data_IF_299733401274
#
_entry.id   IF_299733401274
#
_cell.length_a   1.000
_cell.length_b   1.000
_cell.length_c   1.000
_cell.angle_alpha   90.00
_cell.angle_beta   90.00
_cell.angle_gamma   90.00
#
_symmetry.space_group_name_H-M   'P 1'
#
loop_
_entity.id
_entity.type
_entity.pdbx_description
1 polymer ?
#
# COMPACT_ATOMS: atom_id res chain seq x y z
N UNK A 1 -8.29 51.92 17.59
CA UNK A 1 -7.65 51.97 15.70
C UNK A 1 -6.24 51.50 15.73
N UNK A 2 -6.57 50.26 15.34
CA UNK A 2 -7.39 49.36 14.28
C UNK A 2 -6.98 47.73 14.65
N UNK A 3 -8.45 47.51 14.82
CA UNK A 3 -8.10 45.76 14.87
C UNK A 3 -8.37 45.23 14.03
N UNK A 4 -7.50 44.83 12.83
CA UNK A 4 -7.35 44.08 11.70
C UNK A 4 -8.00 42.73 11.88
N UNK A 5 -9.35 42.46 11.40
CA UNK A 5 -10.48 41.21 11.36
C UNK A 5 -9.92 41.00 9.68
N UNK A 6 -9.37 39.70 9.75
CA UNK A 6 -9.80 38.89 8.69
C UNK A 6 -8.60 37.85 8.98
N UNK A 7 -9.40 36.38 10.02
CA UNK A 7 -8.78 35.50 9.74
C UNK A 7 -9.92 34.75 9.69
N UNK A 8 -11.28 35.00 8.36
CA UNK A 8 -12.03 33.34 8.15
C UNK A 8 -11.97 33.87 6.59
N UNK A 9 -11.22 32.81 5.79
CA UNK A 9 -11.61 31.83 4.53
C UNK A 9 -10.00 31.42 4.07
N UNK A 10 -9.71 30.15 4.75
CA UNK A 10 -9.08 29.34 3.89
C UNK A 10 -9.31 27.55 4.32
N UNK A 11 -10.74 27.82 4.38
CA UNK A 11 -10.89 26.08 4.21
C UNK A 11 -10.97 25.78 2.65
N UNK A 12 -9.61 25.47 2.11
CA UNK A 12 -10.07 24.40 0.61
C UNK A 12 -11.00 22.68 0.87
N UNK A 13 -11.93 23.72 0.45
CA UNK A 13 -12.90 22.30 0.26
C UNK A 13 -11.73 21.57 -0.82
N UNK A 14 -11.73 20.50 -0.51
CA UNK A 14 -10.75 19.31 -1.13
C UNK A 14 -11.68 19.45 -2.59
N UNK A 15 -11.49 19.84 -3.64
CA UNK A 15 -11.64 19.81 -5.30
C UNK A 15 -11.03 18.36 -5.32
N UNK A 16 -12.06 17.01 -5.54
CA UNK A 16 -11.53 15.73 -6.05
C UNK A 16 -11.23 16.40 -7.07
N UNK A 17 -9.98 16.08 -7.73
CA UNK A 17 -9.46 16.28 -9.61
C UNK A 17 -9.95 15.35 -10.28
N UNK A 18 -11.30 14.45 -9.76
CA UNK A 18 -11.74 13.01 -10.51
C UNK A 18 -12.68 13.57 -11.25
N UNK A 19 -12.07 13.46 -12.96
CA UNK A 19 -12.77 13.64 -14.11
C UNK A 19 -14.01 12.10 -13.83
N UNK A 20 -15.19 12.25 -13.59
CA UNK A 20 -15.65 10.90 -12.98
C UNK A 20 -16.60 10.84 -14.64
N UNK A 21 -15.71 9.50 -15.36
CA UNK A 21 -16.85 8.87 -16.53
C UNK A 21 -18.11 8.58 -15.56
N UNK A 22 -18.54 8.03 -16.18
CA UNK A 22 -20.34 7.34 -16.18
C UNK A 22 -20.14 6.14 -16.24
N UNK A 23 -19.38 5.63 -15.55
CA UNK A 23 -19.01 3.82 -15.24
C UNK A 23 -19.15 3.85 -13.95
N UNK A 24 -20.60 2.44 -12.95
CA UNK A 24 -20.84 2.90 -11.67
C UNK A 24 -19.09 2.21 -10.79
N UNK A 25 -18.64 3.33 -10.58
CA UNK A 25 -17.10 2.85 -9.57
C UNK A 25 -17.61 2.42 -8.20
N UNK A 26 -17.38 1.74 -7.37
CA UNK A 26 -17.27 1.45 -6.16
C UNK A 26 -16.16 1.85 -5.23
N UNK A 27 -16.69 3.16 -4.35
CA UNK A 27 -15.53 3.12 -3.69
C UNK A 27 -15.88 2.44 -1.84
N UNK A 28 -14.42 1.66 -1.64
CA UNK A 28 -15.04 0.67 -0.29
C UNK A 28 -13.41 0.88 0.22
N UNK A 29 -13.35 0.61 1.54
CA UNK A 29 -12.07 0.72 2.49
C UNK A 29 -12.37 -0.81 3.35
N UNK A 30 -10.79 -0.98 3.64
CA UNK A 30 -10.55 -2.43 3.81
C UNK A 30 -8.92 -2.72 4.18
N UNK A 31 -8.61 -3.74 3.62
CA UNK A 31 -7.37 -4.13 3.88
C UNK A 31 -6.51 -4.92 2.89
N UNK A 32 -5.00 -4.94 3.08
CA UNK A 32 -3.89 -6.20 1.80
C UNK A 32 -2.82 -6.61 2.56
N UNK A 33 -2.97 -7.69 3.06
CA UNK A 33 -1.90 -8.58 3.72
C UNK A 33 -1.02 -9.43 2.61
N UNK A 34 0.26 -8.96 2.69
CA UNK A 34 1.14 -9.00 1.69
C UNK A 34 2.35 -9.76 2.66
N UNK A 35 3.43 -10.65 2.22
CA UNK A 35 4.46 -10.51 2.39
C UNK A 35 5.79 -10.10 1.65
N UNK A 36 6.55 -9.38 1.93
CA UNK A 36 7.85 -8.46 1.19
C UNK A 36 8.79 -9.00 1.98
N UNK A 37 10.19 -8.54 1.72
CA UNK A 37 11.10 -8.43 2.25
C UNK A 37 11.93 -6.86 2.30
N UNK A 38 11.75 -6.84 3.87
CA UNK A 38 12.14 -5.24 4.21
C UNK A 38 13.63 -5.06 4.91
N UNK A 39 14.19 -4.32 4.90
CA UNK A 39 15.77 -3.93 5.10
C UNK A 39 15.04 -2.60 6.11
N UNK A 40 16.36 -2.39 6.60
CA UNK A 40 16.93 -1.28 7.99
C UNK A 40 16.76 -0.03 6.28
N UNK A 41 16.51 1.44 6.50
CA UNK A 41 16.99 2.35 5.70
C UNK A 41 18.11 2.97 6.67
N UNK A 42 19.29 3.25 6.43
CA UNK A 42 20.03 4.18 7.61
C UNK A 42 20.38 5.45 7.08
N UNK A 43 20.62 5.80 5.63
CA UNK A 43 20.93 7.18 5.08
C UNK A 43 19.27 8.19 4.94
N UNK A 44 19.51 9.18 4.62
CA UNK A 44 18.31 10.07 4.34
C UNK A 44 17.36 9.84 4.86
N UNK A 45 16.93 9.69 6.08
CA UNK A 45 16.50 9.65 7.14
C UNK A 45 16.66 10.87 8.39
N UNK A 46 15.61 11.14 9.26
CA UNK A 46 15.63 12.12 9.70
C UNK A 46 16.55 11.64 11.44
N UNK A 47 17.33 12.10 12.03
CA UNK A 47 18.12 11.35 12.77
C UNK A 47 17.52 10.76 14.01
N UNK A 48 18.06 9.65 14.00
CA UNK A 48 17.42 8.78 14.97
C UNK A 48 15.98 8.16 14.90
N UNK A 49 15.69 8.53 13.56
CA UNK A 49 14.12 7.61 13.53
C UNK A 49 14.51 6.19 12.87
N UNK A 50 13.26 5.37 12.70
CA UNK A 50 13.26 3.92 12.23
C UNK A 50 12.48 3.58 11.16
N UNK A 51 13.64 3.64 9.98
CA UNK A 51 12.60 3.23 8.58
C UNK A 51 12.74 2.26 8.12
N UNK A 52 12.11 1.57 7.38
CA UNK A 52 12.16 0.65 6.68
C UNK A 52 11.84 0.84 5.33
N UNK A 53 12.73 -0.55 4.01
CA UNK A 53 12.50 0.03 3.05
C UNK A 53 12.66 -1.40 2.29
N UNK A 54 11.21 -1.78 1.33
CA UNK A 54 11.22 -2.90 0.44
C UNK A 54 11.55 -2.77 -0.94
N UNK A 55 13.48 -2.97 -1.16
CA UNK A 55 13.69 -2.18 -2.25
C UNK A 55 12.89 -3.15 -3.45
N UNK A 56 12.44 -4.54 -3.51
CA UNK A 56 11.87 -5.55 -4.59
C UNK A 56 10.19 -5.47 -4.01
N UNK A 57 9.33 -4.90 -3.78
CA UNK A 57 7.74 -4.75 -3.82
C UNK A 57 7.44 -6.08 -4.25
N UNK A 58 7.80 -5.95 -5.55
CA UNK A 58 6.98 -6.66 -6.76
C UNK A 58 8.10 -8.28 -7.19
N UNK A 59 8.52 -8.87 -6.30
CA UNK A 59 9.59 -10.02 -6.80
C UNK A 59 9.45 -10.41 -8.59
N UNK A 60 10.05 -10.09 -9.25
CA UNK A 60 10.53 -10.73 -10.41
C UNK A 60 9.86 -9.46 -11.70
N UNK A 61 9.01 -8.69 -11.12
CA UNK A 61 8.60 -7.48 -12.12
C UNK A 61 9.91 -6.22 -12.14
N UNK A 62 10.52 -5.91 -11.39
CA UNK A 62 10.68 -4.55 -11.51
C UNK A 62 12.91 -5.33 -11.62
N UNK A 63 13.41 -5.12 -12.86
CA UNK A 63 14.61 -5.59 -12.82
C UNK A 63 15.76 -4.86 -12.39
N UNK A 64 15.34 -4.08 -11.39
CA UNK A 64 16.31 -3.16 -10.52
C UNK A 64 17.73 -3.57 -10.03
N UNK A 65 17.55 -4.53 -10.33
CA UNK A 65 19.24 -5.58 -9.53
C UNK A 65 20.16 -5.95 -11.33
N UNK A 66 19.12 -5.51 -12.40
CA UNK A 66 20.19 -6.08 -13.76
C UNK A 66 20.91 -5.01 -13.67
N UNK A 67 21.90 -5.75 -14.25
CA UNK A 67 23.18 -5.24 -15.19
C UNK A 67 23.39 -3.90 -15.81
N UNK A 68 22.22 -3.72 -15.76
CA UNK A 68 21.95 -1.70 -16.10
C UNK A 68 21.89 -1.00 -15.26
N UNK A 69 22.16 -0.05 -14.98
CA UNK A 69 22.08 1.21 -13.92
C UNK A 69 20.57 1.55 -14.11
N UNK A 70 19.76 1.58 -13.72
CA UNK A 70 18.60 1.83 -13.41
C UNK A 70 18.89 3.29 -12.26
N UNK A 71 18.10 4.10 -12.34
CA UNK A 71 18.14 5.13 -10.92
C UNK A 71 17.66 4.70 -10.12
N UNK A 72 18.32 4.28 -8.96
CA UNK A 72 17.68 3.91 -7.60
C UNK A 72 16.94 4.79 -7.07
N UNK A 73 15.41 4.29 -7.13
CA UNK A 73 14.45 5.63 -6.48
C UNK A 73 14.04 4.84 -5.18
N UNK A 74 12.94 5.10 -4.16
CA UNK A 74 12.12 4.50 -2.90
C UNK A 74 11.14 4.31 -3.40
N UNK A 75 10.45 2.37 -3.50
CA UNK A 75 9.75 2.18 -3.99
C UNK A 75 8.60 2.02 -3.24
N UNK A 76 9.03 1.67 -1.60
CA UNK A 76 8.10 1.69 -0.44
C UNK A 76 8.84 1.83 0.43
N UNK A 77 8.60 2.52 1.15
CA UNK A 77 9.07 3.25 2.44
C UNK A 77 7.96 2.91 3.75
N UNK A 78 8.72 2.57 4.39
CA UNK A 78 7.74 2.31 6.39
C UNK A 78 8.21 3.15 7.08
N UNK A 79 7.54 4.40 7.32
CA UNK A 79 7.76 5.58 8.44
C UNK A 79 7.23 4.42 9.46
N UNK A 80 8.60 3.91 10.24
CA UNK A 80 7.87 3.15 11.83
C UNK A 80 7.63 4.14 12.93
N UNK A 81 6.55 4.19 13.27
CA UNK A 81 5.72 4.81 14.42
C UNK A 81 6.00 4.47 16.03
N UNK A 82 6.23 5.37 16.73
CA UNK A 82 6.32 5.37 18.18
C UNK A 82 4.62 4.44 18.75
N UNK A 83 4.22 4.76 18.30
CA UNK A 83 2.63 4.49 18.57
C UNK A 83 1.89 4.19 17.87
N UNK A 84 0.67 3.60 18.04
CA UNK A 84 -0.30 3.61 16.66
C UNK A 84 -1.12 4.61 16.70
N UNK A 85 -1.49 5.19 15.93
CA UNK A 85 -2.22 5.93 15.09
C UNK A 85 -3.23 5.91 14.71
N UNK A 86 -4.63 6.39 14.69
CA UNK A 86 -5.89 5.99 13.88
C UNK A 86 -5.77 6.06 12.36
N UNK A 87 -6.49 5.50 11.76
CA UNK A 87 -6.39 6.00 10.32
C UNK A 87 -6.82 7.53 9.67
N UNK A 88 -7.35 8.32 10.85
CA UNK A 88 -8.36 9.72 10.37
C UNK A 88 -7.04 10.59 10.83
N UNK A 89 -6.27 10.10 11.69
CA UNK A 89 -5.01 10.76 12.32
C UNK A 89 -4.06 11.17 11.06
N UNK A 90 -3.75 10.11 10.19
CA UNK A 90 -2.45 9.80 9.21
C UNK A 90 -3.27 10.14 7.84
N UNK A 91 -4.52 10.10 7.70
CA UNK A 91 -5.01 10.86 6.77
C UNK A 91 -5.28 12.51 6.64
N UNK A 92 -5.64 13.12 7.63
CA UNK A 92 -5.66 14.51 7.58
C UNK A 92 -3.74 14.75 7.65
N UNK A 93 -2.91 14.23 8.60
CA UNK A 93 -1.91 14.45 8.59
C UNK A 93 -1.40 14.93 7.24
N UNK A 94 -1.49 13.00 6.64
CA UNK A 94 -1.36 13.36 4.74
C UNK A 94 -1.76 14.24 3.63
N UNK A 95 -2.84 14.67 4.12
CA UNK A 95 -4.18 16.11 2.97
C UNK A 95 -3.14 17.29 3.36
N UNK A 96 -2.73 17.36 5.07
CA UNK A 96 -2.34 18.57 5.46
C UNK A 96 -0.54 18.66 4.71
N UNK A 97 0.04 17.84 4.82
CA UNK A 97 1.30 17.58 4.05
C UNK A 97 1.22 17.66 2.51
N UNK A 98 0.71 17.13 1.81
CA UNK A 98 0.00 17.27 0.04
C UNK A 98 -0.18 18.41 0.18
N UNK A 99 -0.69 19.17 0.33
CA UNK A 99 -0.99 20.75 -0.14
C UNK A 99 0.23 21.57 -0.31
N UNK A 100 1.58 21.51 0.53
CA UNK A 100 2.64 22.10 0.22
C UNK A 100 3.88 21.18 -0.45
N UNK A 101 3.70 19.46 -0.17
CA UNK A 101 4.76 18.99 -0.42
C UNK A 101 5.29 19.07 -1.72
N UNK A 102 6.08 19.16 -2.88
CA UNK A 102 6.64 19.45 -3.68
C UNK A 102 6.32 18.57 -4.97
N UNK A 103 5.84 17.42 -4.66
CA UNK A 103 5.59 16.18 -5.65
C UNK A 103 4.02 15.59 -5.27
N UNK A 104 3.98 14.43 -5.85
CA UNK A 104 2.44 13.67 -5.18
C UNK A 104 3.51 12.65 -4.49
N UNK A 105 2.44 11.87 -3.65
CA UNK A 105 2.89 10.62 -2.85
C UNK A 105 1.64 10.03 -2.18
N UNK A 106 1.74 8.72 -2.38
CA UNK A 106 0.57 7.72 -1.17
C UNK A 106 1.31 7.58 0.07
N UNK A 107 0.37 7.88 0.58
CA UNK A 107 1.01 7.70 2.22
C UNK A 107 -0.31 6.45 3.07
N UNK A 108 0.14 5.42 3.33
CA UNK A 108 -1.15 4.49 3.64
C UNK A 108 -0.87 3.86 5.36
N UNK A 109 -1.59 4.17 6.21
CA UNK A 109 -1.73 3.32 7.73
C UNK A 109 -1.39 2.09 7.35
N UNK A 110 -0.12 1.20 8.04
CA UNK A 110 -0.39 -0.28 8.02
C UNK A 110 0.67 -0.68 9.41
N UNK A 111 0.65 -2.08 9.67
CA UNK A 111 1.34 -2.90 10.07
C UNK A 111 2.34 -3.68 9.86
N UNK A 112 3.36 -3.73 10.34
CA UNK A 112 4.88 -4.66 9.67
C UNK A 112 5.59 -5.81 10.76
N UNK A 113 4.74 -7.01 10.73
CA UNK A 113 5.61 -8.06 11.36
C UNK A 113 6.70 -8.24 10.56
N UNK A 114 7.76 -8.84 11.66
CA UNK A 114 9.03 -9.11 11.25
C UNK A 114 9.78 -9.86 12.21
N UNK A 115 10.08 -11.01 11.89
CA UNK A 115 9.93 -12.16 13.02
C UNK A 115 8.82 -12.50 14.16
N UNK A 116 9.40 -11.82 15.51
CA UNK A 116 8.38 -11.58 16.55
C UNK A 116 8.22 -10.60 17.05
N UNK A 117 8.45 -9.61 16.13
CA UNK A 117 8.02 -8.01 16.49
C UNK A 117 6.98 -7.14 15.32
N UNK A 118 6.51 -6.58 16.07
CA UNK A 118 5.31 -5.76 15.28
C UNK A 118 5.54 -4.22 15.48
N UNK A 119 5.42 -3.53 14.16
CA UNK A 119 5.83 -2.52 13.74
C UNK A 119 4.54 -1.70 13.34
N UNK A 120 3.67 -0.48 13.97
CA UNK A 120 2.82 0.30 13.56
C UNK A 120 3.73 0.94 12.29
N UNK A 121 3.07 1.49 11.12
CA UNK A 121 3.79 2.20 10.45
C UNK A 121 3.03 3.31 9.19
N UNK A 122 3.69 4.01 8.61
CA UNK A 122 3.11 4.68 7.30
C UNK A 122 3.54 4.52 6.12
N UNK A 123 2.90 3.16 5.42
CA UNK A 123 3.79 3.22 4.08
C UNK A 123 3.93 4.61 2.96
N UNK A 124 5.01 4.29 2.74
CA UNK A 124 5.10 5.83 1.81
C UNK A 124 5.17 5.23 0.11
N UNK A 125 4.78 5.60 -1.06
CA UNK A 125 5.13 5.29 -2.17
C UNK A 125 4.98 6.45 -3.23
N UNK A 126 5.43 6.26 -4.23
CA UNK A 126 5.96 7.17 -5.60
C UNK A 126 6.53 8.40 -4.80
N UNK A 127 7.53 8.65 -3.92
CA UNK A 127 8.58 8.99 -4.35
C UNK A 127 10.02 9.37 -5.31
N UNK A 128 10.10 10.16 -5.99
CA UNK A 128 10.79 10.74 -6.85
C UNK A 128 12.22 10.41 -6.57
N UNK A 129 12.88 10.48 -5.09
CA UNK A 129 14.12 9.98 -4.45
C UNK A 129 14.03 10.07 -3.24
N UNK A 130 15.07 9.74 -2.32
CA UNK A 130 15.64 9.40 -1.23
C UNK A 130 15.46 10.33 -0.24
N UNK A 131 15.87 11.86 -0.63
CA UNK A 131 15.56 13.52 0.04
C UNK A 131 14.57 13.42 0.63
N UNK A 132 13.43 13.40 -0.29
CA UNK A 132 12.38 13.28 0.17
C UNK A 132 11.67 12.82 1.50
N UNK A 133 12.35 11.84 2.07
CA UNK A 133 12.17 11.06 3.00
C UNK A 133 12.30 11.87 4.17
N UNK A 134 12.97 12.63 4.51
CA UNK A 134 13.23 13.50 5.55
C UNK A 134 12.32 14.60 5.65
N UNK A 135 11.92 15.26 4.41
CA UNK A 135 11.11 16.27 4.26
C UNK A 135 9.44 15.66 4.88
N UNK A 136 9.34 14.53 4.24
CA UNK A 136 8.13 13.82 4.69
C UNK A 136 8.06 13.78 6.71
N UNK A 137 8.91 13.41 7.07
CA UNK A 137 9.28 12.80 8.31
C UNK A 137 8.95 14.15 8.72
N UNK A 138 9.64 15.19 8.43
CA UNK A 138 9.28 16.44 9.24
C UNK A 138 8.04 16.97 9.06
N UNK A 139 7.45 16.78 7.71
CA UNK A 139 6.14 17.15 7.83
C UNK A 139 5.30 16.46 8.65
N UNK A 140 5.15 14.96 8.81
CA UNK A 140 4.62 14.27 9.97
C UNK A 140 4.76 14.43 11.47
N UNK A 141 6.15 14.98 11.51
CA UNK A 141 6.35 15.49 13.27
C UNK A 141 5.67 16.54 13.48
N UNK A 142 5.46 17.55 12.18
CA UNK A 142 5.04 19.08 11.91
C UNK A 142 3.33 18.98 12.46
N UNK A 143 3.28 17.58 12.07
CA UNK A 143 1.38 17.10 11.73
C UNK A 143 1.30 16.58 13.41
N UNK A 144 1.91 16.44 14.21
CA UNK A 144 2.22 15.87 15.90
C UNK A 144 2.55 13.90 15.83
N UNK A 145 3.02 13.44 14.60
CA UNK A 145 3.25 11.92 14.29
C UNK A 145 4.69 11.94 14.98
N UNK A 146 4.65 10.94 15.60
CA UNK A 146 5.58 10.39 16.39
C UNK A 146 6.89 9.23 16.13
N UNK A 147 7.96 9.14 15.84
CA UNK A 147 8.97 8.37 15.10
C UNK A 147 9.63 7.30 15.91
N UNK A 148 9.64 5.90 15.49
CA UNK A 148 9.92 5.33 16.57
C UNK A 148 11.61 5.32 16.57
N UNK A 149 12.59 5.30 17.66
CA UNK A 149 13.47 5.16 17.49
C UNK A 149 14.49 4.21 16.84
N UNK A 150 15.48 4.21 15.87
CA UNK A 150 16.25 3.14 15.61
C UNK A 150 16.53 2.26 16.20
N UNK A 151 16.37 0.32 16.20
CA UNK A 151 16.87 -0.45 17.20
C UNK A 151 18.54 -0.38 16.77
N UNK A 152 19.58 -0.61 18.10
CA UNK A 152 20.96 -1.25 18.16
C UNK A 152 21.15 -2.02 16.90
N UNK A 153 20.11 -2.94 16.29
CA UNK A 153 20.74 -3.94 15.06
C UNK A 153 19.47 -3.65 14.25
N UNK A 154 20.43 -3.72 13.16
CA UNK A 154 19.48 -3.73 11.32
C UNK A 154 18.68 -5.21 11.75
N UNK A 155 17.19 -4.22 11.28
CA UNK A 155 16.48 -5.29 11.00
C UNK A 155 15.98 -5.88 9.37
N UNK A 156 16.03 -6.76 9.47
CA UNK A 156 16.25 -7.25 7.49
C UNK A 156 15.33 -8.21 7.66
N UNK A 157 14.55 -8.85 6.82
CA UNK A 157 13.96 -10.31 6.79
C UNK A 157 12.60 -9.88 5.86
N UNK A 158 12.00 -11.62 5.92
CA UNK A 158 10.80 -11.19 5.41
C UNK A 158 9.84 -10.79 6.29
N UNK A 159 8.55 -10.25 6.04
CA UNK A 159 7.86 -9.14 6.70
C UNK A 159 5.92 -9.71 6.26
N UNK A 160 5.56 -9.88 6.99
CA UNK A 160 3.94 -9.69 6.45
C UNK A 160 3.39 -8.45 6.95
N UNK A 161 2.92 -7.91 6.07
CA UNK A 161 3.10 -6.35 5.62
C UNK A 161 1.11 -6.46 5.71
N UNK A 162 0.46 -5.33 6.87
CA UNK A 162 -1.08 -5.34 6.17
C UNK A 162 -1.05 -3.36 6.18
N UNK A 163 -2.16 -3.19 5.27
CA UNK A 163 -1.89 -1.95 5.17
C UNK A 163 -3.74 -1.96 4.75
N UNK A 164 -3.93 -0.76 5.50
CA UNK A 164 -5.44 -0.34 5.32
C UNK A 164 -5.20 0.71 4.20
N UNK A 165 -6.50 0.26 3.17
CA UNK A 165 -6.55 0.69 1.83
C UNK A 165 -8.08 1.39 1.43
N UNK A 166 -8.19 2.13 0.39
CA UNK A 166 -9.28 2.86 0.26
C UNK A 166 -9.16 2.31 -1.47
N UNK A 167 -10.31 1.42 -1.75
CA UNK A 167 -10.09 1.03 -3.32
C UNK A 167 -11.44 1.88 -4.39
N UNK A 168 -10.91 1.91 -5.38
CA UNK A 168 -11.84 2.15 -6.52
C UNK A 168 -11.87 1.59 -7.50
N UNK A 169 -12.98 0.89 -7.34
CA UNK A 169 -12.90 -0.24 -8.31
C UNK A 169 -14.14 -0.12 -9.19
N UNK A 170 -14.03 -1.49 -10.51
CA UNK A 170 -14.63 -1.33 -11.31
C UNK A 170 -15.26 -2.91 -11.46
N UNK A 171 -16.35 -3.34 -11.01
CA UNK A 171 -16.99 -4.85 -11.36
C UNK A 171 -16.82 -4.97 -12.54
N UNK A 172 -16.46 -5.95 -13.73
CA UNK A 172 -16.41 -6.07 -15.05
C UNK A 172 -17.02 -7.20 -14.52
N UNK A 173 -17.11 -8.07 -14.03
CA UNK A 173 -17.90 -9.58 -14.08
C UNK A 173 -18.23 -9.75 -12.41
N UNK A 174 -19.07 -10.30 -12.39
CA UNK A 174 -19.67 -10.26 -10.84
C UNK A 174 -18.42 -11.22 -9.92
N UNK A 175 -17.79 -10.56 -8.86
CA UNK A 175 -16.69 -11.03 -8.00
C UNK A 175 -15.48 -10.86 -8.50
N UNK A 176 -15.31 -9.84 -9.51
CA UNK A 176 -13.77 -9.73 -10.44
C UNK A 176 -14.18 -8.22 -10.51
N UNK A 177 -12.47 -7.67 -10.03
CA UNK A 177 -12.97 -6.27 -10.03
C UNK A 177 -11.42 -5.38 -10.24
N UNK A 178 -11.07 -4.56 -10.66
CA UNK A 178 -9.98 -3.87 -11.38
C UNK A 178 -9.89 -2.11 -10.12
N UNK A 179 -8.55 -2.64 -9.97
CA UNK A 179 -8.08 -0.69 -9.28
C UNK A 179 -8.49 -0.22 -10.57
N UNK A 180 -9.36 1.17 -10.27
CA UNK A 180 -8.98 2.61 -10.86
C UNK A 180 -7.96 3.40 -11.11
N UNK A 181 -7.49 3.44 -9.62
CA UNK A 181 -6.16 3.94 -9.37
C UNK A 181 -5.06 3.52 -9.57
N UNK A 182 -4.55 2.43 -9.31
CA UNK A 182 -3.67 0.72 -9.75
C UNK A 182 -4.05 0.06 -10.85
N UNK A 183 -3.67 0.68 -11.87
CA UNK A 183 -4.69 -0.31 -13.23
C UNK A 183 -4.03 -1.44 -13.24
N UNK A 184 -2.82 -1.77 -12.67
CA UNK A 184 -1.93 -3.13 -12.73
C UNK A 184 -2.14 -3.89 -11.62
N UNK A 185 -3.48 -3.59 -10.96
CA UNK A 185 -4.40 -4.41 -9.98
C UNK A 185 -5.65 -4.91 -9.97
N UNK A 186 -5.57 -6.39 -10.34
CA UNK A 186 -7.02 -6.52 -10.54
C UNK A 186 -7.50 -7.35 -9.13
N UNK A 187 -8.39 -8.04 -8.80
CA UNK A 187 -8.97 -8.43 -7.27
C UNK A 187 -10.24 -9.40 -7.92
N UNK A 188 -10.15 -10.40 -6.78
CA UNK A 188 -11.22 -11.68 -7.17
C UNK A 188 -12.23 -11.68 -5.49
N UNK A 189 -13.48 -11.52 -5.47
CA UNK A 189 -13.64 -11.58 -4.14
C UNK A 189 -13.56 -13.79 -3.94
N UNK A 190 -13.23 -13.91 -2.65
CA UNK A 190 -13.35 -15.74 -2.47
C UNK A 190 -14.32 -15.58 -1.40
N UNK A 191 -14.92 -16.71 -1.24
CA UNK A 191 -16.16 -17.29 -0.33
C UNK A 191 -15.80 -16.77 1.05
N UNK A 192 -14.95 -16.91 1.81
CA UNK A 192 -14.33 -17.30 3.13
C UNK A 192 -13.15 -16.57 2.77
N UNK A 193 -12.68 -16.32 4.56
CA UNK A 193 -11.22 -15.95 4.96
C UNK A 193 -10.02 -17.25 5.16
N UNK A 194 -9.19 -16.52 4.41
CA UNK A 194 -7.87 -17.58 4.43
C UNK A 194 -7.18 -17.47 5.24
N UNK A 195 -6.79 -18.10 5.93
CA UNK A 195 -5.10 -17.85 6.82
C UNK A 195 -3.77 -17.56 5.66
N UNK A 196 -2.91 -17.01 6.51
CA UNK A 196 -1.89 -16.60 5.39
C UNK A 196 -0.93 -18.56 4.85
N UNK A 197 -1.08 -18.43 6.12
CA UNK A 197 -0.08 -20.59 5.56
C UNK A 197 -1.16 -20.88 4.61
N UNK A 198 -2.45 -20.95 4.29
CA UNK A 198 -3.51 -21.57 3.51
C UNK A 198 -3.13 -21.02 2.26
N UNK A 199 -3.32 -19.13 2.79
CA UNK A 199 -3.16 -18.09 0.77
C UNK A 199 -1.74 -18.82 0.26
N UNK A 200 -0.54 -18.69 0.98
CA UNK A 200 1.03 -18.95 0.48
C UNK A 200 0.52 -20.20 -0.53
N UNK A 201 -0.05 -21.77 0.56
CA UNK A 201 -0.10 -22.76 -0.11
C UNK A 201 -0.24 -22.69 -1.15
N UNK A 202 -1.73 -22.05 -1.26
CA UNK A 202 -2.36 -22.08 -2.77
C UNK A 202 -1.60 -21.14 -3.44
N UNK A 203 -1.31 -20.02 -3.51
CA UNK A 203 -0.31 -19.12 -4.36
C UNK A 203 0.34 -20.19 -5.00
N UNK A 204 1.13 -20.47 -4.31
CA UNK A 204 2.35 -21.18 -4.17
C UNK A 204 2.40 -22.59 -5.46
N UNK A 205 0.87 -23.37 -5.24
CA UNK A 205 0.67 -24.52 -5.90
C UNK A 205 -0.09 -23.95 -7.43
N UNK A 206 -0.81 -22.48 -7.15
CA UNK A 206 -1.22 -22.12 -8.01
C UNK A 206 -0.35 -21.31 -9.22
N UNK A 207 0.80 -21.07 -8.56
CA UNK A 207 2.08 -20.49 -9.57
C UNK A 207 2.59 -21.37 -10.26
N UNK A 208 2.85 -22.67 -9.75
CA UNK A 208 3.85 -23.91 -10.13
C UNK A 208 2.64 -24.12 -11.10
N UNK A 209 1.55 -24.17 -11.40
CA UNK A 209 0.98 -25.02 -12.60
C UNK A 209 0.03 -23.87 -13.42
N UNK A 210 0.88 -22.78 -13.35
CA UNK A 210 0.39 -21.90 -14.39
C UNK A 210 1.55 -21.28 -15.62
N UNK A 211 0.75 -21.28 -16.59
CA UNK A 211 1.39 -21.33 -17.88
C UNK A 211 1.57 -20.11 -18.34
N UNK A 212 1.13 -18.97 -18.26
CA UNK A 212 1.42 -17.69 -18.53
C UNK A 212 2.11 -16.81 -17.60
N UNK A 213 2.53 -15.73 -18.46
CA UNK A 213 3.54 -14.97 -16.78
C UNK A 213 3.04 -14.73 -15.70
N UNK A 214 4.35 -14.55 -15.21
CA UNK A 214 4.29 -14.78 -13.74
C UNK A 214 3.68 -13.31 -12.88
N UNK A 215 2.38 -13.87 -11.73
CA UNK A 215 1.56 -12.47 -11.47
C UNK A 215 2.27 -12.28 -9.60
N UNK A 216 2.20 -11.21 -8.63
CA UNK A 216 2.09 -11.34 -7.33
C UNK A 216 0.79 -11.21 -6.83
N UNK A 217 0.97 -11.71 -6.11
CA UNK A 217 -0.41 -12.24 -4.72
C UNK A 217 -0.37 -11.70 -3.68
N UNK A 218 -1.34 -11.28 -3.25
CA UNK A 218 -1.86 -10.64 -1.83
C UNK A 218 -3.60 -11.02 -1.52
N UNK A 219 -3.43 -11.28 -0.63
CA UNK A 219 -5.34 -11.43 0.32
C UNK A 219 -5.33 -10.37 1.12
N UNK A 220 -6.89 -10.02 0.65
CA UNK A 220 -7.43 -8.62 1.23
C UNK A 220 -8.95 -8.79 1.58
N UNK A 221 -9.29 -7.86 2.06
CA UNK A 221 -10.82 -7.93 2.60
C UNK A 221 -11.34 -6.19 1.91
N UNK A 222 -12.92 -6.10 1.76
CA UNK A 222 -13.39 -4.32 1.80
C UNK A 222 -14.46 -5.17 2.46
N UNK A 223 -15.07 -3.77 3.15
CA UNK A 223 -16.63 -3.69 4.08
C UNK A 223 -16.65 -3.33 2.74
N UNK A 224 -18.29 -3.86 3.22
CA UNK A 224 -19.59 -4.42 2.07
C UNK A 224 -20.71 -4.34 2.60
N UNK A 225 -22.14 -3.85 2.93
CA UNK A 225 -23.50 -4.10 3.23
C UNK A 225 -23.13 -4.55 4.40
N UNK A 226 -22.64 -3.34 5.80
CA UNK A 226 -22.25 -3.60 6.94
C UNK A 226 -21.17 -5.59 7.20
N UNK A 227 -21.37 -5.97 6.21
CA UNK A 227 -20.50 -6.56 6.37
C UNK A 227 -18.62 -6.72 5.88
N UNK A 228 -17.97 -8.40 5.40
CA UNK A 228 -16.91 -7.74 5.10
C UNK A 228 -17.23 -8.84 3.73
N UNK A 229 -16.42 -8.41 2.56
CA UNK A 229 -15.76 -9.69 1.37
C UNK A 229 -14.25 -9.39 1.11
N UNK A 230 -14.34 -11.12 1.31
CA UNK A 230 -12.54 -11.42 1.25
C UNK A 230 -12.47 -11.48 -0.37
N UNK A 231 -11.16 -11.24 -0.49
CA UNK A 231 -10.93 -11.20 -1.93
C UNK A 231 -9.01 -11.25 -1.85
N UNK A 232 -8.96 -12.08 -3.53
CA UNK A 232 -7.10 -11.93 -3.66
C UNK A 232 -6.90 -10.83 -4.53
N UNK A 233 -5.94 -10.20 -4.43
CA UNK A 233 -5.89 -9.38 -4.96
C UNK A 233 -4.39 -10.16 -6.10
N UNK A 234 -4.42 -9.76 -7.46
CA UNK A 234 -3.56 -10.24 -8.45
C UNK A 234 -2.60 -8.57 -8.90
N UNK A 235 -1.51 -8.60 -8.91
CA UNK A 235 -0.80 -7.69 -9.55
C UNK A 235 0.11 -8.56 -10.86
N UNK A 236 -0.25 -7.87 -12.31
CA UNK A 236 0.50 -7.79 -13.23
C UNK A 236 0.23 -6.76 -14.44
N UNK A 237 1.24 -5.94 -14.70
CA UNK A 237 1.32 -4.93 -15.36
C UNK A 237 0.11 -5.13 -16.81
N UNK A 238 0.34 -5.97 -17.55
CA UNK A 238 -0.75 -6.19 -18.80
C UNK A 238 -1.90 -6.99 -18.14
N UNK A 239 -2.41 -6.83 -16.46
CA UNK A 239 -3.76 -7.33 -16.41
C UNK A 239 -4.82 -6.97 -17.07
N UNK A 240 -5.70 -8.02 -17.27
CA UNK A 240 -6.83 -7.82 -18.38
C UNK A 240 -8.01 -8.71 -17.20
N UNK A 241 -9.11 -8.84 -18.08
CA UNK A 241 -10.18 -10.00 -17.48
C UNK A 241 -9.92 -11.25 -17.23
N UNK A 242 -9.24 -11.19 -18.94
CA UNK A 242 -9.26 -13.09 -19.35
C UNK A 242 -8.31 -13.80 -18.09
N UNK A 243 -7.27 -12.91 -17.84
CA UNK A 243 -5.96 -13.44 -17.24
C UNK A 243 -6.62 -13.49 -15.78
N UNK A 244 -7.09 -12.45 -15.26
CA UNK A 244 -7.94 -12.81 -14.23
C UNK A 244 -8.50 -13.21 -13.73
N UNK A 245 -9.33 -13.69 -14.45
CA UNK A 245 -10.43 -14.63 -14.42
C UNK A 245 -9.76 -16.50 -14.52
N UNK A 246 -8.74 -16.55 -15.59
CA UNK A 246 -8.52 -17.73 -15.14
C UNK A 246 -7.22 -18.15 -13.92
N UNK A 247 -6.69 -17.34 -13.53
CA UNK A 247 -6.08 -16.66 -12.21
C UNK A 247 -7.42 -17.34 -10.87
N UNK A 248 -8.22 -16.60 -11.23
CA UNK A 248 -9.59 -16.98 -10.27
C UNK A 248 -9.85 -18.29 -9.68
N UNK A 249 -9.88 -19.28 -11.48
CA UNK A 249 -10.55 -20.30 -11.40
C UNK A 249 -9.47 -21.16 -10.64
N UNK A 250 -8.55 -21.24 -10.83
CA UNK A 250 -6.83 -22.16 -10.56
C UNK A 250 -7.11 -21.88 -8.76
N UNK A 251 -7.48 -20.67 -8.83
CA UNK A 251 -7.88 -20.19 -6.78
C UNK A 251 -8.71 -20.80 -6.36
N UNK A 252 -10.24 -20.82 -7.33
CA UNK A 252 -11.43 -21.56 -6.59
C UNK A 252 -11.12 -22.95 -6.97
N UNK A 253 -10.70 -23.70 -7.14
CA UNK A 253 -10.39 -25.01 -7.51
C UNK A 253 -9.54 -25.51 -6.43
N UNK A 254 -9.03 -25.12 -5.67
CA UNK A 254 -8.32 -24.95 -4.19
C UNK A 254 -9.04 -24.10 -3.38
N UNK A 255 -9.60 -23.73 -2.71
CA UNK A 255 -10.26 -23.01 -1.51
C UNK A 255 -11.31 -23.88 -1.50
N UNK A 256 -11.53 -24.59 -0.44
CA UNK A 256 -12.38 -25.87 -0.10
C UNK A 256 -12.66 -25.45 1.74
#
# INVERSE_FOLDING_TARGET
>A
MYISKNFLNFCPIIKPNINMSKEPYMERYGNLLKQETLCTLEDKIWPNTFVLEAPEPFPGFYNYYSDHPVESKPLYIYLVLKKLYTLEDITRATQNIKSYFQTDFNATPGVVNIYNKQFDVIRIRHLDNFDQIVDLQAGYMDQGIEFRSKPPRKVEGPAIIRIKKFFILNETVRGVFFDQIEKDHGYFAIPEKLTWKHFENITRQVKFNWERPFFDAAIGHFHFGFGIQDMIRIYYPDINEEYLTEVRKKYMERIK
#
